data_IF_996531920314
#
_entry.id   IF_996531920314
#
_cell.length_a   1.000
_cell.length_b   1.000
_cell.length_c   1.000
_cell.angle_alpha   90.00
_cell.angle_beta   90.00
_cell.angle_gamma   90.00
#
_symmetry.space_group_name_H-M   'P 1'
#
loop_
_entity.id
_entity.type
_entity.pdbx_description
1 polymer ?
#
# COMPACT_ATOMS: atom_id res chain seq x y z
N UNK A 1 -10.72 3.41 -9.16
CA UNK A 1 -9.92 4.63 -9.52
C UNK A 1 -9.90 5.90 -9.11
N UNK A 2 -10.58 6.10 -10.39
CA UNK A 2 -11.43 7.90 -10.12
C UNK A 2 -11.79 8.29 -9.40
N UNK A 3 -12.71 7.76 -8.43
CA UNK A 3 -13.29 7.87 -6.82
C UNK A 3 -12.63 8.12 -5.58
N UNK A 4 -11.40 7.48 -5.66
CA UNK A 4 -10.61 7.60 -4.65
C UNK A 4 -9.80 8.73 -4.77
N UNK A 5 -9.13 9.32 -6.26
CA UNK A 5 -8.52 10.54 -6.82
C UNK A 5 -9.36 11.77 -6.46
N UNK A 6 -10.31 11.30 -6.91
CA UNK A 6 -11.25 12.38 -6.62
C UNK A 6 -11.60 12.99 -5.02
N UNK A 7 -12.11 11.90 -4.32
CA UNK A 7 -11.30 12.08 -2.63
C UNK A 7 -10.61 12.17 -1.70
N UNK A 8 -9.07 12.09 -2.53
CA UNK A 8 -8.28 12.39 -2.16
C UNK A 8 -7.45 13.50 -2.44
N UNK A 9 -8.18 14.18 -3.52
CA UNK A 9 -7.78 15.19 -4.64
C UNK A 9 -6.75 15.37 -4.71
N UNK A 10 -5.67 14.30 -5.39
CA UNK A 10 -4.59 13.75 -6.15
C UNK A 10 -4.65 13.26 -7.49
N UNK A 11 -3.68 13.90 -8.22
CA UNK A 11 -4.00 13.03 -9.76
C UNK A 11 -2.81 11.91 -9.51
N UNK A 12 -2.97 11.01 -11.04
CA UNK A 12 -2.35 9.55 -10.66
C UNK A 12 -1.22 9.09 -10.61
N UNK A 13 -0.43 10.36 -11.32
CA UNK A 13 1.27 10.03 -10.64
C UNK A 13 1.89 10.54 -9.08
N UNK A 14 0.59 11.04 -8.62
CA UNK A 14 1.07 11.39 -6.87
C UNK A 14 0.24 10.24 -6.09
N UNK A 15 -0.41 9.51 -6.55
CA UNK A 15 -1.35 7.87 -6.18
C UNK A 15 -0.33 7.10 -6.54
N UNK A 16 0.17 6.98 -7.58
CA UNK A 16 1.31 5.84 -8.01
C UNK A 16 2.67 6.13 -7.12
N UNK A 17 2.72 7.23 -6.76
CA UNK A 17 3.98 7.34 -5.56
C UNK A 17 3.64 7.15 -4.04
N UNK A 18 2.09 7.36 -3.85
CA UNK A 18 1.70 6.72 -2.57
C UNK A 18 1.91 5.43 -2.67
N UNK A 19 1.20 4.70 -3.51
CA UNK A 19 1.27 3.55 -3.42
C UNK A 19 2.95 2.90 -3.70
N UNK A 20 3.61 3.46 -4.47
CA UNK A 20 5.14 2.92 -3.80
C UNK A 20 5.32 2.86 -2.92
N UNK A 21 5.50 4.06 -2.13
CA UNK A 21 5.80 4.47 -0.71
C UNK A 21 5.61 3.49 0.11
N UNK A 22 4.05 3.16 0.12
CA UNK A 22 3.46 2.37 0.93
C UNK A 22 3.86 0.68 0.66
N UNK A 23 4.10 0.36 -0.12
CA UNK A 23 4.73 -0.85 -0.59
C UNK A 23 5.81 -0.83 -0.30
N UNK A 24 7.34 0.26 -0.42
CA UNK A 24 8.58 0.35 -0.28
C UNK A 24 8.23 0.27 1.43
N UNK A 25 7.66 0.88 2.05
CA UNK A 25 7.97 1.08 3.51
C UNK A 25 7.50 -0.02 4.11
N UNK A 26 6.24 -0.67 3.96
CA UNK A 26 5.48 -2.28 4.44
C UNK A 26 6.88 -3.18 3.85
N UNK A 27 7.52 -3.47 3.43
CA UNK A 27 8.81 -4.14 2.86
C UNK A 27 9.89 -3.90 3.65
N UNK A 28 9.88 -2.57 4.35
CA UNK A 28 11.17 -2.35 5.54
C UNK A 28 10.71 -3.45 6.56
N UNK A 29 9.50 -2.96 6.74
CA UNK A 29 8.71 -3.60 8.13
C UNK A 29 9.53 -4.93 8.48
N UNK A 30 9.36 -6.04 6.90
CA UNK A 30 9.72 -7.44 6.81
C UNK A 30 10.20 -7.48 6.87
N UNK A 31 11.83 -7.22 5.72
CA UNK A 31 12.78 -7.50 5.64
C UNK A 31 13.90 -7.43 6.96
N UNK A 32 15.31 -7.80 7.09
CA UNK A 32 15.71 -7.98 8.21
C UNK A 32 17.03 -7.14 7.47
N UNK A 33 17.27 -6.67 6.29
CA UNK A 33 18.47 -6.34 5.18
C UNK A 33 18.08 -5.98 4.36
N UNK A 34 18.85 -4.79 3.60
CA UNK A 34 18.49 -4.48 2.25
C UNK A 34 18.41 -5.38 1.12
N UNK A 35 19.04 -7.19 1.26
CA UNK A 35 18.68 -7.90 0.39
C UNK A 35 17.24 -8.33 0.44
N UNK A 36 17.18 -8.54 1.76
CA UNK A 36 15.78 -9.13 2.25
C UNK A 36 14.28 -8.58 1.23
N UNK A 37 14.66 -6.88 1.64
CA UNK A 37 13.97 -5.58 1.37
C UNK A 37 13.59 -5.39 -0.22
N UNK A 38 14.84 -5.42 -1.04
CA UNK A 38 14.88 -6.15 -2.14
C UNK A 38 14.09 -6.79 -2.73
N UNK A 39 14.33 -8.48 -2.34
CA UNK A 39 13.46 -9.27 -2.58
C UNK A 39 12.07 -9.30 -2.46
N UNK A 40 11.50 -8.72 -1.40
CA UNK A 40 10.64 -9.01 -1.15
C UNK A 40 9.88 -7.79 -2.24
N UNK A 41 10.71 -6.48 -2.46
CA UNK A 41 10.36 -5.64 -3.34
C UNK A 41 9.92 -6.29 -4.54
N UNK A 42 10.55 -6.80 -5.19
CA UNK A 42 10.74 -7.32 -6.83
C UNK A 42 10.12 -8.65 -6.33
N UNK A 43 9.15 -9.19 -5.68
CA UNK A 43 7.97 -10.72 -5.87
C UNK A 43 7.02 -9.91 -5.91
N UNK A 44 6.55 -10.23 -7.34
CA UNK A 44 5.00 -10.05 -8.36
C UNK A 44 3.81 -10.41 -7.46
N UNK A 45 3.98 -12.22 -6.98
CA UNK A 45 3.31 -12.22 -6.21
C UNK A 45 2.68 -12.08 -4.66
N UNK A 46 4.05 -11.54 -4.15
CA UNK A 46 3.50 -10.88 -2.79
C UNK A 46 2.97 -9.35 -3.06
N UNK A 47 3.76 -8.16 -3.86
CA UNK A 47 3.41 -7.14 -4.22
C UNK A 47 1.87 -7.13 -4.58
N UNK A 48 1.33 -8.51 -5.27
CA UNK A 48 -0.20 -8.41 -6.02
C UNK A 48 -0.96 -8.89 -4.68
N UNK A 49 -0.93 -9.62 -3.69
CA UNK A 49 -1.63 -10.17 -2.95
C UNK A 49 -1.49 -8.30 -2.07
N UNK A 50 -0.05 -8.14 -1.63
CA UNK A 50 -0.60 -7.07 -0.76
C UNK A 50 -1.39 -5.84 -1.77
N UNK A 51 -1.77 -5.55 -2.81
CA UNK A 51 -2.13 -4.74 -3.23
C UNK A 51 -3.47 -5.17 -3.10
N UNK A 52 -3.96 -6.45 -3.34
CA UNK A 52 -5.13 -6.73 -2.94
C UNK A 52 -5.85 -6.46 -1.57
N UNK A 53 -5.05 -6.80 -1.01
CA UNK A 53 -5.18 -6.28 0.67
C UNK A 53 -5.58 -5.05 0.83
N UNK A 54 -4.57 -3.82 0.11
CA UNK A 54 -4.35 -2.60 0.45
C UNK A 54 -5.39 -2.25 -0.51
N UNK A 55 -6.41 -2.55 -1.56
CA UNK A 55 -7.29 -2.52 -2.17
C UNK A 55 -8.86 -2.09 -1.28
N UNK A 56 -9.18 -3.34 -0.59
CA UNK A 56 -9.68 -3.27 0.77
C UNK A 56 -9.56 -2.08 1.43
N UNK A 57 -9.04 -1.84 1.96
CA UNK A 57 -8.19 -0.51 2.67
C UNK A 57 -9.29 0.72 2.05
N UNK A 58 -8.82 0.90 0.66
CA UNK A 58 -9.26 2.10 0.14
C UNK A 58 -10.61 1.58 -0.37
N UNK A 59 -11.45 0.59 -0.17
CA UNK A 59 -12.26 0.84 -0.14
C UNK A 59 -13.11 1.10 1.24
N UNK A 60 -12.31 0.91 2.52
CA UNK A 60 -13.49 1.34 3.30
C UNK A 60 -12.78 2.26 3.89
N UNK A 61 -11.97 3.35 3.15
CA UNK A 61 -11.68 4.42 3.54
C UNK A 61 -13.19 5.32 2.31
N UNK A 62 -13.36 4.72 1.29
CA UNK A 62 -14.76 5.04 0.14
C UNK A 62 -15.74 4.97 1.00
N UNK A 63 -15.85 4.25 1.75
CA UNK A 63 -17.02 4.26 2.77
C UNK A 63 -17.23 5.16 4.00
N UNK A 64 -16.00 5.09 4.64
CA UNK A 64 -16.17 5.91 5.87
C UNK A 64 -16.57 7.67 5.04
N UNK A 65 -15.46 7.92 3.78
CA UNK A 65 -15.63 9.21 3.66
C UNK A 65 -16.93 10.05 2.77
N UNK A 66 -17.43 8.47 2.54
CA UNK A 66 -18.94 8.49 1.56
C UNK A 66 -19.99 10.11 2.17
N UNK A 67 -19.82 9.77 3.28
CA UNK A 67 -20.99 10.82 4.18
C UNK A 67 -20.55 12.19 3.64
N UNK A 68 -19.28 12.64 3.40
CA UNK A 68 -18.91 14.30 4.11
C UNK A 68 -18.18 14.38 2.81
N UNK A 69 -18.49 13.94 1.74
CA UNK A 69 -18.48 14.40 -0.12
C UNK A 69 -18.06 16.28 0.31
N UNK A 70 -17.56 16.64 -0.80
CA UNK A 70 -17.86 18.15 -0.21
C UNK A 70 -17.84 18.93 1.02
N UNK A 71 -18.12 17.87 2.17
CA UNK A 71 -17.42 18.97 3.11
C UNK A 71 -16.04 18.69 3.94
N UNK A 72 -15.53 17.50 3.93
CA UNK A 72 -14.38 16.95 4.28
C UNK A 72 -12.98 17.86 3.25
N UNK A 73 -12.18 18.65 4.57
CA UNK A 73 -11.14 19.08 3.79
C UNK A 73 -10.04 18.21 3.07
N UNK A 74 -9.41 18.39 2.08
CA UNK A 74 -8.03 17.54 1.30
C UNK A 74 -7.22 16.74 2.47
N UNK A 75 -6.93 17.32 3.32
CA UNK A 75 -5.90 17.12 4.92
C UNK A 75 -7.04 15.91 5.63
N UNK A 76 -7.66 16.23 5.82
CA UNK A 76 -9.03 15.34 6.71
C UNK A 76 -8.95 14.32 5.78
N UNK A 77 -9.07 14.02 4.63
CA UNK A 77 -9.55 12.76 3.69
C UNK A 77 -8.54 12.40 3.80
N UNK A 78 -6.93 13.11 3.76
CA UNK A 78 -5.60 11.86 3.63
C UNK A 78 -5.42 11.50 4.88
N UNK A 79 -5.95 12.16 5.85
CA UNK A 79 -5.25 11.74 7.47
C UNK A 79 -6.16 10.57 7.33
N UNK A 80 -7.44 10.37 7.28
CA UNK A 80 -8.58 9.30 7.17
C UNK A 80 -8.11 8.24 6.23
N UNK A 81 -7.55 8.59 4.90
CA UNK A 81 -7.02 7.33 4.23
C UNK A 81 -5.69 7.00 4.90
N UNK A 82 -4.61 8.09 5.32
CA UNK A 82 -3.26 7.02 5.97
C UNK A 82 -4.31 6.17 6.66
N UNK A 83 -4.88 6.45 8.10
CA UNK A 83 -5.24 5.73 9.20
C UNK A 83 -6.22 4.60 8.60
N UNK A 84 -6.74 4.56 7.23
CA UNK A 84 -7.10 3.08 7.05
C UNK A 84 -6.33 1.91 6.46
N UNK A 85 -5.23 2.76 5.27
CA UNK A 85 -4.26 2.17 5.01
C UNK A 85 -3.25 1.66 5.94
N UNK A 86 -2.74 2.00 7.04
CA UNK A 86 -2.19 1.62 7.61
C UNK A 86 -2.14 0.53 8.63
N UNK A 87 -3.83 -0.24 8.62
CA UNK A 87 -4.11 -0.63 8.83
C UNK A 87 -3.29 -2.63 8.22
N UNK A 88 -2.79 -2.30 7.08
CA UNK A 88 -2.05 -3.07 6.19
C UNK A 88 -0.87 -3.85 7.49
N UNK A 89 0.02 -3.08 8.08
CA UNK A 89 1.40 -3.27 8.72
C UNK A 89 0.96 -4.36 9.08
N UNK A 90 -0.45 -4.46 9.93
CA UNK A 90 -0.93 -5.81 10.33
C UNK A 90 -1.53 -7.24 10.05
N UNK A 91 -0.61 -7.23 8.55
CA UNK A 91 -1.34 -8.18 7.94
C UNK A 91 0.14 -8.52 7.64
N UNK A 92 -0.01 -10.20 7.14
CA UNK A 92 1.31 -10.47 6.25
C UNK A 92 1.36 -11.72 5.76
N UNK A 93 1.54 -12.13 4.63
CA UNK A 93 1.41 -13.51 4.03
C UNK A 93 2.64 -14.35 4.40
N UNK A 94 3.05 -14.95 5.52
CA UNK A 94 4.01 -15.86 5.91
C UNK A 94 4.57 -16.79 4.32
N UNK A 95 4.42 -17.17 4.00
CA UNK A 95 4.10 -18.43 3.13
C UNK A 95 4.68 -17.66 1.20
N UNK A 96 3.70 -16.13 1.10
CA UNK A 96 4.64 -15.40 0.28
C UNK A 96 6.12 -14.49 0.88
N UNK A 97 6.03 -14.03 2.21
CA UNK A 97 7.21 -13.69 2.38
C UNK A 97 8.53 -14.48 2.16
N UNK A 98 8.09 -15.89 3.08
CA UNK A 98 9.40 -16.79 2.53
C UNK A 98 9.89 -17.11 1.45
N UNK A 99 8.87 -17.37 0.05
CA UNK A 99 9.37 -17.72 -1.40
C UNK A 99 10.00 -16.44 -1.80
N UNK A 100 9.16 -15.34 -1.19
CA UNK A 100 9.70 -14.11 -2.12
C UNK A 100 11.66 -13.82 -1.34
N UNK A 101 12.18 -13.77 -0.07
CA UNK A 101 13.23 -14.47 0.43
C UNK A 101 14.05 -15.29 0.32
N UNK A 102 13.85 -16.23 -0.68
CA UNK A 102 14.41 -17.69 -1.32
C UNK A 102 14.85 -17.29 -2.17
N UNK A 103 14.24 -15.94 -3.09
CA UNK A 103 14.51 -15.32 -4.45
C UNK A 103 15.52 -14.36 -4.44
N UNK A 104 17.19 -15.09 -4.35
CA UNK A 104 18.10 -14.48 -4.86
C UNK A 104 18.04 -13.19 -5.95
N UNK A 105 18.06 -11.91 -5.63
CA UNK A 105 18.14 -11.09 -7.10
C UNK A 105 19.81 -11.52 -7.39
N UNK A 106 19.87 -11.99 -8.12
CA UNK A 106 21.80 -12.35 -8.77
C UNK A 106 21.44 -11.29 -10.02
N UNK A 107 22.67 -10.41 -9.33
CA UNK A 107 22.92 -8.92 -10.17
C UNK A 107 23.88 -9.54 -11.13
N UNK A 108 23.49 -10.23 -12.15
CA UNK A 108 23.99 -9.99 -13.41
C UNK A 108 24.78 -9.04 -14.17
#
# INVERSE_FOLDING_TARGET
MEKLLAALQVNEETYENIIFQQWFNWSNTQGKDQQEVQSLLANAALFNWWRMEYTQFERDFLFEVAPYKGQISPKDAYLLYVKNIHKIQLYYSKPLIDNAKKTSINNE
#
